data_IF_044642079802
#
_entry.id   IF_044642079802
#
_cell.length_a   1.000
_cell.length_b   1.000
_cell.length_c   1.000
_cell.angle_alpha   90.00
_cell.angle_beta   90.00
_cell.angle_gamma   90.00
#
_symmetry.space_group_name_H-M   'P 1'
#
loop_
_entity.id
_entity.type
_entity.pdbx_description
1 polymer ?
#
# COMPACT_ATOMS: atom_id res chain seq x y z
N UNK A 1 48.07 -37.93 20.18
CA UNK A 1 49.60 -37.88 20.93
C UNK A 1 50.64 -36.86 20.37
N UNK A 2 51.33 -35.49 20.96
CA UNK A 2 51.68 -33.81 20.82
C UNK A 2 52.93 -34.51 19.60
N UNK A 3 53.05 -33.65 18.78
CA UNK A 3 53.96 -33.37 18.09
C UNK A 3 54.46 -31.39 18.05
N UNK A 4 54.98 -30.76 17.74
CA UNK A 4 55.83 -29.60 18.20
C UNK A 4 56.13 -28.63 17.13
N UNK A 5 56.27 -27.53 17.35
CA UNK A 5 57.16 -26.11 16.70
C UNK A 5 57.22 -25.42 15.49
N UNK A 6 57.42 -24.25 15.21
CA UNK A 6 58.32 -23.33 15.65
C UNK A 6 58.16 -22.55 14.08
N UNK A 7 58.48 -21.38 13.61
CA UNK A 7 59.01 -20.26 12.93
C UNK A 7 57.48 -19.39 12.33
N UNK A 8 57.92 -18.50 12.21
CA UNK A 8 59.40 -17.65 12.31
C UNK A 8 59.03 -15.79 12.51
N UNK A 9 59.58 -15.05 12.88
CA UNK A 9 59.37 -13.81 13.39
C UNK A 9 60.19 -12.73 12.56
N UNK A 10 59.36 -11.53 12.17
CA UNK A 10 60.26 -10.26 11.41
C UNK A 10 59.42 -9.23 12.15
N UNK A 11 60.27 -8.26 12.96
CA UNK A 11 60.32 -7.02 13.17
C UNK A 11 60.68 -6.40 12.30
N UNK A 12 60.10 -4.95 12.22
CA UNK A 12 60.67 -4.03 11.20
C UNK A 12 59.79 -2.70 12.44
N UNK A 13 61.14 -1.44 12.84
CA UNK A 13 60.93 -0.64 14.37
C UNK A 13 61.00 0.81 13.60
N UNK A 14 60.28 1.57 14.62
CA UNK A 14 60.87 3.26 14.51
C UNK A 14 60.70 3.94 13.37
N UNK A 15 60.09 5.15 13.83
CA UNK A 15 60.65 5.86 14.22
C UNK A 15 59.12 6.95 14.91
N UNK A 16 59.45 7.27 16.37
CA UNK A 16 58.46 8.55 16.71
C UNK A 16 59.67 9.80 16.88
N UNK A 17 59.17 10.72 16.34
CA UNK A 17 59.39 12.63 17.15
C UNK A 17 58.20 13.27 17.83
N UNK A 18 58.82 13.86 19.05
CA UNK A 18 57.70 14.45 19.55
C UNK A 18 58.56 15.48 19.86
N UNK A 19 57.36 16.90 19.75
CA UNK A 19 58.34 17.78 19.74
C UNK A 19 56.73 18.87 20.42
N UNK A 20 57.04 19.85 21.77
CA UNK A 20 56.32 20.28 22.57
C UNK A 20 57.23 21.11 23.45
N UNK A 21 56.33 22.13 24.02
CA UNK A 21 55.81 23.69 23.34
C UNK A 21 56.25 25.03 24.07
N UNK A 22 55.56 25.51 23.76
CA UNK A 22 55.85 27.50 23.86
C UNK A 22 54.77 28.19 23.13
N UNK A 23 53.56 29.27 23.86
CA UNK A 23 53.01 29.33 25.39
C UNK A 23 53.34 30.61 25.53
N UNK A 24 52.18 31.52 24.82
CA UNK A 24 51.51 32.57 25.44
C UNK A 24 50.13 33.20 25.35
N UNK A 25 48.72 33.35 25.60
CA UNK A 25 48.56 34.22 26.57
C UNK A 25 48.11 35.72 25.73
N UNK A 26 46.96 36.45 26.36
CA UNK A 26 46.33 36.31 27.25
C UNK A 26 44.54 36.91 25.95
N UNK A 27 43.43 36.75 26.86
CA UNK A 27 42.83 37.63 27.92
C UNK A 27 41.24 36.78 27.96
N UNK A 28 40.43 37.01 29.02
CA UNK A 28 38.75 37.82 28.99
C UNK A 28 37.85 37.74 28.30
N UNK A 29 36.21 37.09 28.56
CA UNK A 29 35.56 36.96 29.74
C UNK A 29 34.56 36.51 28.49
N UNK A 30 33.50 36.00 29.20
CA UNK A 30 32.71 35.24 30.90
C UNK A 30 32.24 34.17 31.10
N UNK A 31 31.91 34.09 32.00
CA UNK A 31 31.87 32.56 33.10
C UNK A 31 30.06 32.19 32.35
N UNK A 32 29.84 31.29 32.43
CA UNK A 32 28.95 29.97 33.68
C UNK A 32 29.21 28.58 33.11
N UNK A 33 29.73 27.70 34.04
CA UNK A 33 29.30 26.29 34.54
C UNK A 33 28.18 26.17 35.44
N UNK A 34 27.26 25.24 35.68
CA UNK A 34 27.92 23.73 35.43
C UNK A 34 26.42 23.02 35.21
N UNK A 35 26.30 21.56 34.79
CA UNK A 35 27.28 20.89 34.66
C UNK A 35 26.90 19.20 34.70
N UNK A 36 27.57 18.45 34.80
CA UNK A 36 27.19 16.81 34.17
C UNK A 36 27.07 16.00 35.64
N UNK A 37 26.71 15.01 35.92
CA UNK A 37 26.77 13.87 36.48
C UNK A 37 26.93 12.90 35.86
N UNK A 38 27.89 12.45 35.94
CA UNK A 38 28.02 10.78 35.43
C UNK A 38 27.28 9.74 36.57
N UNK A 39 27.04 8.48 35.78
CA UNK A 39 26.54 7.62 36.60
C UNK A 39 26.55 6.42 35.62
N UNK A 40 26.80 5.38 35.90
CA UNK A 40 27.32 4.05 34.82
C UNK A 40 26.44 3.37 35.38
N UNK A 41 25.92 2.06 34.65
CA UNK A 41 25.34 0.64 34.69
C UNK A 41 24.52 0.24 35.76
N UNK A 42 22.87 0.13 35.18
CA UNK A 42 22.14 -0.86 35.78
C UNK A 42 21.59 -1.11 34.18
N UNK A 43 20.95 -2.45 34.09
CA UNK A 43 20.05 -3.09 33.12
C UNK A 43 18.60 -3.94 34.40
N UNK A 44 17.72 -2.81 33.54
CA UNK A 44 16.38 -3.32 34.38
C UNK A 44 15.35 -3.19 33.21
N UNK A 45 14.36 -3.79 33.14
CA UNK A 45 13.20 -4.39 32.29
C UNK A 45 12.41 -3.10 32.30
N UNK A 46 11.76 -2.64 31.03
CA UNK A 46 10.59 -2.08 31.37
C UNK A 46 10.28 -1.88 30.18
N UNK A 47 9.70 -3.08 29.70
CA UNK A 47 8.19 -3.57 28.83
C UNK A 47 7.17 -2.24 28.31
N UNK A 48 7.02 -2.96 27.05
CA UNK A 48 6.19 -2.38 26.30
C UNK A 48 5.57 -0.59 26.31
N UNK A 49 5.97 -0.32 25.25
CA UNK A 49 4.97 0.81 24.44
C UNK A 49 4.46 -0.10 22.73
N UNK A 50 2.97 0.26 23.16
CA UNK A 50 2.49 -0.16 21.45
C UNK A 50 2.73 -0.14 21.03
N UNK A 51 3.42 -0.84 19.44
CA UNK A 51 3.35 -0.79 18.30
C UNK A 51 1.70 -0.63 17.61
N UNK A 52 1.36 0.21 17.18
CA UNK A 52 -0.23 -0.11 16.36
C UNK A 52 0.24 -1.63 15.09
N UNK A 53 -0.76 -1.95 14.98
CA UNK A 53 0.07 -3.05 14.42
C UNK A 53 0.03 -2.75 12.67
N UNK A 54 0.58 -2.98 11.74
CA UNK A 54 0.93 -2.31 10.67
C UNK A 54 -0.55 -3.50 9.66
N UNK A 55 -1.48 -2.04 9.18
CA UNK A 55 -2.56 -2.79 8.76
C UNK A 55 -2.26 -2.85 6.56
N UNK A 56 -1.32 -4.18 6.73
CA UNK A 56 -1.50 -4.01 5.24
C UNK A 56 -2.60 -4.36 4.26
N UNK A 57 -2.28 -4.02 3.02
CA UNK A 57 -3.81 -4.10 2.21
C UNK A 57 -3.70 -5.83 1.88
N UNK A 58 -5.30 -5.61 1.62
CA UNK A 58 -5.06 -7.65 1.25
C UNK A 58 -5.77 -7.30 -0.02
N UNK A 59 -5.47 -8.30 -0.02
CA UNK A 59 -5.62 -8.48 -2.40
C UNK A 59 -7.51 -8.50 -2.59
N UNK A 60 -8.30 -8.15 -1.80
CA UNK A 60 -9.42 -7.89 -1.95
C UNK A 60 -9.65 -6.10 -2.26
N UNK A 61 -8.71 -5.23 -1.47
CA UNK A 61 -8.08 -4.28 -1.23
C UNK A 61 -9.00 -4.04 0.09
N UNK A 62 -9.22 -4.55 0.96
CA UNK A 62 -9.29 -4.45 2.37
C UNK A 62 -8.32 -4.12 3.33
N UNK A 63 -8.37 -3.49 4.60
CA UNK A 63 -7.13 -3.80 6.06
C UNK A 63 -7.28 -5.36 5.94
N UNK A 64 -6.23 -5.74 6.61
CA UNK A 64 -6.08 -7.22 6.87
C UNK A 64 -5.00 -7.00 8.50
N UNK A 65 -5.65 -7.41 9.62
CA UNK A 65 -5.40 -7.79 10.44
C UNK A 65 -5.06 -9.15 10.95
N UNK A 66 -4.28 -9.27 11.82
CA UNK A 66 -3.97 -10.99 12.39
C UNK A 66 -4.95 -11.00 13.31
N UNK A 67 -5.63 -11.93 13.67
CA UNK A 67 -6.73 -12.07 15.33
C UNK A 67 -6.09 -13.48 15.67
N UNK A 68 -5.56 -14.09 16.50
CA UNK A 68 -4.60 -14.99 16.59
C UNK A 68 -4.00 -15.79 15.35
N UNK A 69 -4.10 -16.96 14.90
CA UNK A 69 -3.65 -17.24 13.52
C UNK A 69 -4.08 -17.04 12.62
N UNK A 70 -5.24 -15.96 12.21
CA UNK A 70 -6.13 -16.24 10.96
C UNK A 70 -5.52 -14.52 10.42
N UNK A 71 -5.26 -14.37 9.40
CA UNK A 71 -5.68 -13.53 8.62
C UNK A 71 -6.68 -13.26 8.46
N UNK A 72 -7.34 -11.87 8.80
CA UNK A 72 -8.87 -11.22 8.56
C UNK A 72 -8.92 -10.03 7.59
N UNK A 73 -9.29 -10.14 6.64
CA UNK A 73 -9.43 -8.94 6.06
C UNK A 73 -10.67 -8.11 6.05
N UNK A 74 -10.65 -7.21 6.35
CA UNK A 74 -11.75 -5.98 6.37
C UNK A 74 -12.22 -5.48 4.99
N UNK A 75 -13.09 -5.69 4.26
CA UNK A 75 -13.17 -4.91 2.97
C UNK A 75 -14.66 -4.08 3.47
N UNK A 76 -14.68 -2.56 3.23
CA UNK A 76 -15.88 -2.01 3.29
C UNK A 76 -16.53 -1.35 2.04
N UNK A 77 -17.97 -1.68 1.51
CA UNK A 77 -18.32 -0.80 -0.05
C UNK A 77 -19.30 -0.13 0.53
N UNK A 78 -20.03 0.55 -0.48
CA UNK A 78 -20.95 1.24 -0.27
C UNK A 78 -22.29 1.11 0.02
N UNK A 79 -22.63 -0.43 0.22
CA UNK A 79 -24.03 -1.57 -0.01
C UNK A 79 -23.48 -2.48 1.62
N UNK A 80 -22.30 -2.92 2.52
CA UNK A 80 -22.13 -3.81 2.95
C UNK A 80 -20.72 -3.80 3.40
N UNK A 81 -20.65 -4.48 4.50
CA UNK A 81 -19.47 -4.65 5.38
C UNK A 81 -18.66 -6.36 5.50
N UNK A 82 -17.91 -6.74 4.67
CA UNK A 82 -17.25 -8.30 4.49
C UNK A 82 -16.24 -8.50 5.56
N UNK A 83 -15.94 -9.48 5.68
CA UNK A 83 -14.59 -10.24 6.70
C UNK A 83 -14.19 -11.32 5.79
N UNK A 84 -12.88 -11.06 4.83
CA UNK A 84 -12.43 -12.27 4.61
C UNK A 84 -11.41 -12.65 5.18
N UNK A 85 -11.94 -14.44 5.46
CA UNK A 85 -11.07 -15.60 6.55
C UNK A 85 -9.83 -15.66 5.31
N UNK A 86 -8.71 -15.40 5.54
CA UNK A 86 -7.96 -15.00 4.49
C UNK A 86 -6.93 -16.29 4.38
N UNK A 87 -6.78 -17.50 3.62
CA UNK A 87 -5.09 -18.82 3.23
C UNK A 87 -4.23 -18.18 3.45
N UNK A 88 -3.38 -19.38 3.31
CA UNK A 88 -1.82 -18.37 3.05
C UNK A 88 -1.80 -18.09 1.36
N UNK A 89 -2.91 -18.36 0.56
CA UNK A 89 -2.80 -17.26 -0.57
C UNK A 89 -3.13 -16.19 -1.19
N UNK A 90 -3.91 -15.80 0.07
CA UNK A 90 -4.93 -14.94 -0.19
C UNK A 90 -6.29 -15.14 -0.34
N UNK A 91 -7.05 -16.58 -0.41
CA UNK A 91 -8.03 -16.92 -0.66
C UNK A 91 -8.94 -16.99 0.23
N UNK A 92 -10.19 -15.94 0.20
CA UNK A 92 -11.54 -16.30 1.19
C UNK A 92 -11.77 -17.92 1.43
N UNK A 93 -12.29 -18.21 2.87
CA UNK A 93 -11.96 -19.16 3.38
C UNK A 93 -13.08 -19.89 4.35
N UNK A 94 -14.10 -19.28 3.99
CA UNK A 94 -15.17 -18.76 5.48
C UNK A 94 -16.07 -20.14 5.33
N UNK A 95 -16.25 -21.05 6.11
CA UNK A 95 -17.14 -22.41 5.74
C UNK A 95 -18.70 -22.36 5.49
N UNK A 96 -19.91 -22.90 5.05
CA UNK A 96 -20.58 -22.75 5.10
C UNK A 96 -21.96 -22.41 6.26
N UNK A 97 -21.19 -23.15 7.45
CA UNK A 97 -21.99 -22.96 8.43
C UNK A 97 -21.75 -21.82 9.51
N UNK A 98 -20.85 -20.63 8.72
CA UNK A 98 -19.77 -19.46 9.68
C UNK A 98 -21.53 -18.57 9.69
N UNK A 99 -21.56 -18.43 11.21
CA UNK A 99 -22.17 -17.38 11.68
C UNK A 99 -21.39 -15.96 12.53
N UNK A 100 -22.01 -14.81 12.67
CA UNK A 100 -21.04 -13.60 13.55
C UNK A 100 -22.14 -12.37 13.85
N UNK A 101 -21.44 -11.74 14.64
CA UNK A 101 -22.27 -10.38 14.59
C UNK A 101 -21.06 -9.58 14.51
N UNK A 102 -21.23 -8.13 14.06
CA UNK A 102 -20.87 -7.06 14.01
C UNK A 102 -21.66 -5.72 14.23
N UNK A 103 -21.15 -5.11 15.63
CA UNK A 103 -21.50 -3.92 16.49
C UNK A 103 -20.92 -3.01 15.92
N UNK A 104 -21.41 -1.71 14.72
CA UNK A 104 -20.71 -0.74 14.62
C UNK A 104 -21.00 0.40 14.97
N UNK A 105 -19.97 1.13 15.45
CA UNK A 105 -20.61 2.87 15.92
C UNK A 105 -19.64 3.53 14.61
N UNK A 106 -19.89 5.09 14.66
CA UNK A 106 -20.33 5.65 13.16
C UNK A 106 -18.93 6.93 14.28
N UNK A 107 -18.04 7.14 13.69
CA UNK A 107 -17.47 8.16 14.56
C UNK A 107 -17.28 7.87 16.06
N UNK A 108 -17.40 9.54 16.69
CA UNK A 108 -17.86 9.81 17.81
C UNK A 108 -18.75 9.55 18.58
N UNK A 109 -19.90 8.49 17.33
CA UNK A 109 -21.48 8.95 17.84
C UNK A 109 -21.29 7.77 18.80
N UNK A 110 -21.91 7.89 20.04
CA UNK A 110 -22.04 6.76 21.41
C UNK A 110 -22.94 5.53 21.00
N UNK A 111 -24.00 5.85 19.40
CA UNK A 111 -25.14 4.82 19.41
C UNK A 111 -23.99 3.68 18.94
N UNK A 112 -24.45 2.32 19.08
CA UNK A 112 -24.09 1.08 18.73
C UNK A 112 -25.53 0.52 17.66
N UNK A 113 -25.01 -0.14 16.67
CA UNK A 113 -25.52 -0.85 15.40
C UNK A 113 -25.32 -2.36 15.26
N UNK A 114 -25.90 -3.34 16.03
CA UNK A 114 -25.69 -4.80 16.02
C UNK A 114 -26.40 -4.98 14.73
N UNK A 115 -25.74 -5.88 14.03
CA UNK A 115 -26.35 -6.75 12.96
C UNK A 115 -25.64 -8.33 12.65
N UNK A 116 -26.88 -9.11 11.97
CA UNK A 116 -26.43 -10.71 12.25
C UNK A 116 -25.20 -10.52 10.46
N UNK A 117 -24.69 -11.02 10.78
CA UNK A 117 -23.85 -11.39 9.42
C UNK A 117 -24.28 -13.01 8.78
N UNK A 118 -24.22 -12.87 7.68
CA UNK A 118 -23.88 -14.87 6.88
C UNK A 118 -22.78 -14.89 5.92
N UNK A 119 -22.59 -15.78 5.63
CA UNK A 119 -21.50 -16.57 4.53
C UNK A 119 -22.31 -15.64 3.17
N UNK A 120 -21.31 -15.12 2.43
CA UNK A 120 -21.81 -14.87 1.56
C UNK A 120 -21.50 -15.56 0.24
N UNK A 121 -21.55 -15.25 -1.39
CA UNK A 121 -21.25 -15.66 -2.51
C UNK A 121 -19.88 -16.32 -2.55
N UNK A 122 -19.29 -14.91 -2.23
CA UNK A 122 -17.62 -14.83 -2.26
C UNK A 122 -17.01 -15.97 -1.33
N UNK A 123 -17.40 -16.55 -0.34
CA UNK A 123 -16.61 -17.08 0.94
C UNK A 123 -16.50 -16.13 2.07
N UNK A 124 -16.93 -14.96 1.92
CA UNK A 124 -16.86 -13.78 2.92
C UNK A 124 -18.18 -13.89 4.15
N UNK A 125 -17.32 -13.70 5.39
CA UNK A 125 -18.43 -13.06 6.41
C UNK A 125 -18.72 -11.75 6.19
N UNK A 126 -20.43 -11.55 5.82
CA UNK A 126 -20.85 -10.23 6.19
C UNK A 126 -22.16 -9.84 5.85
N UNK A 127 -22.64 -8.39 5.95
CA UNK A 127 -23.60 -7.85 5.86
C UNK A 127 -24.12 -6.80 5.17
N UNK A 128 -25.18 -6.71 4.47
CA UNK A 128 -25.54 -5.62 3.44
C UNK A 128 -25.72 -4.46 4.51
N UNK A 129 -25.51 -3.94 4.40
CA UNK A 129 -25.52 -1.97 5.43
C UNK A 129 -25.67 -0.80 4.02
N UNK A 130 -26.34 0.06 4.05
CA UNK A 130 -26.29 1.44 3.51
C UNK A 130 -25.17 2.50 4.04
N UNK A 131 -23.63 2.39 4.07
CA UNK A 131 -22.75 2.58 3.79
C UNK A 131 -22.71 3.98 3.35
N UNK A 132 -23.53 4.37 2.53
CA UNK A 132 -23.15 5.94 1.15
C UNK A 132 -23.38 6.99 1.76
N UNK A 133 -23.69 7.25 3.16
CA UNK A 133 -23.85 8.27 3.83
C UNK A 133 -22.52 8.84 4.86
N UNK A 134 -21.78 7.93 5.14
CA UNK A 134 -20.60 7.59 5.95
C UNK A 134 -19.73 7.66 5.60
N UNK A 135 -19.15 7.97 4.38
CA UNK A 135 -17.80 7.69 3.49
C UNK A 135 -16.79 8.29 4.21
N UNK A 136 -17.24 9.54 4.83
CA UNK A 136 -16.23 10.23 5.65
C UNK A 136 -15.76 9.73 6.83
N UNK A 137 -16.46 9.15 7.73
CA UNK A 137 -16.17 8.73 8.87
C UNK A 137 -15.55 7.33 9.08
N UNK A 138 -14.69 7.38 10.08
CA UNK A 138 -14.46 6.27 11.06
C UNK A 138 -15.33 5.25 11.09
N UNK A 139 -15.43 3.66 10.79
CA UNK A 139 -16.46 2.78 11.40
C UNK A 139 -15.44 1.81 12.28
N UNK A 140 -15.82 2.56 13.83
CA UNK A 140 -15.58 0.89 14.74
C UNK A 140 -16.51 0.16 14.84
N UNK A 141 -15.90 -1.39 14.69
CA UNK A 141 -16.65 -2.47 14.10
C UNK A 141 -16.46 -3.44 15.53
N UNK A 142 -16.74 -3.59 16.85
CA UNK A 142 -16.87 -5.06 17.45
C UNK A 142 -17.40 -6.11 16.98
N UNK A 143 -16.67 -6.99 16.53
CA UNK A 143 -16.97 -8.06 15.28
C UNK A 143 -16.82 -9.84 16.71
N UNK A 144 -17.73 -10.58 16.23
CA UNK A 144 -17.91 -11.76 16.35
C UNK A 144 -18.09 -12.46 15.36
N UNK A 145 -17.16 -13.89 15.25
CA UNK A 145 -17.21 -14.66 13.95
C UNK A 145 -17.13 -16.48 14.26
N UNK A 146 -18.16 -17.18 14.86
CA UNK A 146 -18.37 -18.67 15.08
C UNK A 146 -17.68 -19.62 14.41
N UNK A 147 -17.95 -20.78 14.69
CA UNK A 147 -17.75 -22.12 13.65
C UNK A 147 -16.63 -21.91 12.94
N UNK A 148 -15.56 -21.21 12.93
CA UNK A 148 -14.32 -21.05 12.47
C UNK A 148 -13.43 -21.70 13.35
N UNK A 149 -13.25 -21.76 14.39
CA UNK A 149 -11.75 -22.32 15.19
C UNK A 149 -13.21 -22.77 16.68
N UNK A 150 -12.31 -23.37 17.38
CA UNK A 150 -12.74 -24.57 18.13
C UNK A 150 -13.58 -23.53 19.51
N UNK A 151 -13.59 -22.18 19.48
CA UNK A 151 -13.87 -20.84 20.14
C UNK A 151 -14.18 -19.61 19.47
N UNK A 152 -15.45 -19.04 19.03
CA UNK A 152 -15.22 -17.59 19.05
C UNK A 152 -14.38 -16.70 18.95
N UNK A 153 -14.54 -16.38 17.53
CA UNK A 153 -13.09 -15.26 17.06
C UNK A 153 -13.90 -13.61 17.66
N UNK A 154 -13.17 -13.34 18.17
CA UNK A 154 -14.04 -11.79 18.70
C UNK A 154 -12.82 -10.75 18.43
N UNK A 155 -13.16 -9.53 17.54
CA UNK A 155 -11.80 -8.78 17.57
C UNK A 155 -12.15 -7.39 16.98
N UNK A 156 -12.28 -6.64 17.46
CA UNK A 156 -11.74 -4.42 16.77
C UNK A 156 -11.65 -4.23 15.68
N UNK A 157 -12.22 -3.78 14.64
CA UNK A 157 -11.66 -3.35 13.38
C UNK A 157 -12.55 -1.96 13.43
N UNK A 158 -11.31 -1.21 13.02
CA UNK A 158 -11.36 0.25 12.73
C UNK A 158 -11.20 0.79 11.30
N UNK A 159 -12.33 0.99 10.31
CA UNK A 159 -12.12 1.37 9.06
C UNK A 159 -12.50 2.40 8.73
N UNK A 160 -12.54 2.74 7.25
CA UNK A 160 -13.39 4.16 6.73
C UNK A 160 -13.95 4.10 5.35
N UNK A 161 -15.18 4.30 5.19
CA UNK A 161 -15.74 3.56 3.76
C UNK A 161 -15.20 4.33 2.60
N UNK A 162 -14.19 4.34 2.11
CA UNK A 162 -13.83 4.95 0.36
C UNK A 162 -14.63 5.07 -0.33
N UNK A 163 -15.26 6.19 -0.48
CA UNK A 163 -15.88 6.49 -1.89
C UNK A 163 -15.27 5.42 -3.31
N UNK A 164 -16.20 4.70 -3.74
CA UNK A 164 -16.21 3.59 -5.46
C UNK A 164 -14.88 2.42 -4.73
N UNK A 165 -15.44 1.33 -5.17
CA UNK A 165 -14.49 0.30 -5.13
C UNK A 165 -13.27 0.18 -5.96
N UNK A 166 -12.74 0.09 -5.13
CA UNK A 166 -10.78 -0.42 -5.38
C UNK A 166 -9.75 -0.16 -4.17
N UNK A 167 -9.06 -0.96 -3.41
CA UNK A 167 -8.45 -0.61 -2.52
C UNK A 167 -8.72 0.02 -1.17
N UNK A 168 -7.61 0.14 -0.27
CA UNK A 168 -7.26 1.14 0.65
C UNK A 168 -7.22 2.23 -0.44
N UNK A 169 -7.56 3.36 -0.42
CA UNK A 169 -7.47 5.00 -1.37
C UNK A 169 -5.94 4.88 -1.18
N UNK A 170 -5.16 4.40 -2.54
CA UNK A 170 -4.07 5.28 -2.64
C UNK A 170 -3.62 6.85 -2.05
N UNK A 171 -2.17 7.14 -1.50
CA UNK A 171 -1.95 8.28 -1.30
C UNK A 171 -2.43 9.25 -2.38
N UNK A 172 -2.38 9.84 -2.04
CA UNK A 172 -1.99 11.34 -3.04
C UNK A 172 -1.12 11.22 -4.13
N UNK A 173 -0.11 11.35 -3.37
CA UNK A 173 1.76 10.86 -3.65
C UNK A 173 1.48 9.63 -4.52
N UNK A 174 1.13 8.42 -4.54
CA UNK A 174 1.35 7.01 -5.34
C UNK A 174 -0.26 7.33 -6.40
N UNK A 175 -1.56 8.20 -6.21
CA UNK A 175 -2.21 8.72 -7.76
C UNK A 175 -1.49 9.57 -8.69
N UNK A 176 -0.74 10.49 -7.79
CA UNK A 176 0.35 11.49 -8.52
C UNK A 176 1.70 11.12 -9.13
N UNK A 177 2.26 9.71 -8.46
CA UNK A 177 3.11 8.51 -8.75
C UNK A 177 2.74 7.85 -10.09
N UNK A 178 1.41 7.51 -10.06
CA UNK A 178 0.47 6.48 -10.95
C UNK A 178 0.72 7.35 -12.29
N UNK A 179 -0.47 8.12 -12.19
CA UNK A 179 -0.50 9.51 -13.58
C UNK A 179 0.27 9.61 -14.09
N UNK A 180 1.58 9.96 -13.61
CA UNK A 180 2.95 10.49 -13.81
C UNK A 180 3.01 12.40 -14.50
N UNK A 181 2.15 11.97 -15.42
CA UNK A 181 1.99 13.50 -15.99
C UNK A 181 0.35 14.39 -16.01
N UNK A 182 0.67 15.90 -16.02
CA UNK A 182 -0.55 16.30 -16.22
C UNK A 182 -1.58 16.08 -17.21
N UNK A 183 -2.76 16.25 -17.59
CA UNK A 183 -3.50 15.35 -18.33
C UNK A 183 -3.65 17.07 -19.25
N UNK A 184 -3.28 18.07 -19.20
CA UNK A 184 -3.80 19.56 -20.24
C UNK A 184 -2.07 19.46 -20.47
N UNK A 185 -1.27 19.68 -20.04
CA UNK A 185 0.11 19.76 -20.46
C UNK A 185 1.13 19.20 -20.46
N UNK A 186 1.01 17.86 -20.80
CA UNK A 186 1.71 16.72 -20.54
C UNK A 186 2.92 16.98 -19.64
N UNK A 187 3.19 17.76 -18.88
CA UNK A 187 4.45 18.17 -18.19
C UNK A 187 4.36 17.04 -16.87
N UNK A 188 5.17 16.39 -16.51
CA UNK A 188 5.61 15.65 -14.96
C UNK A 188 4.94 16.10 -13.81
N UNK A 189 4.31 15.39 -13.42
CA UNK A 189 3.65 15.75 -12.09
C UNK A 189 4.53 16.17 -11.35
N UNK A 190 4.41 16.95 -10.10
CA UNK A 190 5.77 17.67 -8.84
C UNK A 190 7.07 18.30 -9.52
N UNK A 191 7.03 18.58 -10.64
CA UNK A 191 7.82 19.40 -11.17
C UNK A 191 7.48 21.19 -11.27
N UNK A 192 6.35 21.44 -10.63
CA UNK A 192 5.99 22.48 -10.59
C UNK A 192 5.84 22.81 -8.56
N UNK A 193 6.02 22.28 -8.03
CA UNK A 193 5.71 21.69 -7.16
C UNK A 193 4.37 20.46 -6.80
N UNK A 194 3.69 20.71 -5.43
CA UNK A 194 2.44 19.41 -4.86
C UNK A 194 1.47 19.90 -5.89
N UNK A 195 1.33 18.51 -6.98
CA UNK A 195 -0.15 18.47 -8.13
C UNK A 195 -1.02 18.60 -7.11
N UNK A 196 -2.25 20.17 -7.92
CA UNK A 196 -3.63 20.66 -7.39
C UNK A 196 -4.14 18.71 -7.91
N UNK A 197 -5.23 18.62 -7.09
CA UNK A 197 -6.24 18.16 -7.24
C UNK A 197 -7.36 18.10 -7.53
N UNK A 198 -8.04 17.46 -8.78
CA UNK A 198 -9.37 17.98 -8.94
C UNK A 198 -9.97 16.46 -9.04
N UNK A 199 -11.20 16.56 -8.15
CA UNK A 199 -12.39 15.30 -8.43
C UNK A 199 -13.49 15.29 -9.55
N UNK A 200 -12.80 14.10 -9.93
CA UNK A 200 -13.72 13.71 -11.34
C UNK A 200 -14.77 12.39 -10.89
N UNK A 201 -15.68 12.30 -11.21
CA UNK A 201 -17.08 11.38 -10.39
C UNK A 201 -16.14 10.98 -9.49
N UNK A 202 -16.07 11.75 -8.52
CA UNK A 202 -15.74 10.53 -6.92
C UNK A 202 -14.36 10.40 -7.30
N UNK A 203 -13.21 10.72 -7.78
CA UNK A 203 -12.32 9.95 -8.53
C UNK A 203 -10.99 11.29 -8.47
N UNK A 204 -9.46 10.99 -8.10
CA UNK A 204 -8.69 11.71 -7.77
C UNK A 204 -8.31 12.09 -9.18
N UNK A 205 -7.92 13.07 -10.09
CA UNK A 205 -6.97 13.74 -11.07
C UNK A 205 -6.37 14.88 -10.86
N UNK A 206 -4.70 14.67 -11.01
CA UNK A 206 -4.11 15.82 -10.49
C UNK A 206 -3.19 16.48 -12.28
N UNK A 207 -3.27 17.70 -11.41
CA UNK A 207 -3.12 18.63 -12.22
C UNK A 207 -1.25 19.43 -12.00
N UNK A 208 -0.41 19.79 -12.85
CA UNK A 208 0.82 20.36 -12.75
C UNK A 208 0.47 21.75 -11.86
N UNK A 209 -0.22 22.39 -12.06
CA UNK A 209 -0.58 23.90 -11.19
C UNK A 209 -2.09 24.06 -11.75
N UNK A 210 -2.40 25.03 -10.68
CA UNK A 210 -3.87 25.54 -10.45
C UNK A 210 -4.48 26.34 -11.25
N UNK A 211 -3.55 26.52 -12.38
CA UNK A 211 -4.29 27.09 -14.14
C UNK A 211 -4.74 25.96 -15.18
N UNK A 212 -4.44 24.82 -14.57
CA UNK A 212 -5.05 23.27 -15.20
C UNK A 212 -6.53 23.18 -14.57
N UNK A 213 -6.67 23.59 -13.28
CA UNK A 213 -7.81 22.59 -12.61
C UNK A 213 -8.92 22.98 -13.40
N UNK A 214 -9.61 24.84 -13.59
CA UNK A 214 -10.47 24.97 -13.83
C UNK A 214 -11.11 24.79 -15.44
N UNK A 215 -9.87 24.02 -16.31
CA UNK A 215 -9.91 22.94 -17.23
C UNK A 215 -10.30 21.99 -17.82
N UNK A 216 -9.86 20.93 -16.52
CA UNK A 216 -10.79 19.56 -15.91
C UNK A 216 -11.87 19.65 -15.51
N UNK A 217 -12.34 20.64 -14.61
CA UNK A 217 -13.64 21.41 -14.22
C UNK A 217 -14.82 21.83 -15.39
N UNK A 218 -13.96 21.90 -16.42
CA UNK A 218 -14.71 22.75 -17.54
C UNK A 218 -15.17 21.55 -18.74
N UNK A 219 -14.23 19.93 -18.52
CA UNK A 219 -14.32 19.18 -19.70
C UNK A 219 -13.88 18.02 -18.71
N UNK A 220 -14.03 17.73 -18.05
CA UNK A 220 -13.90 16.48 -16.99
C UNK A 220 -13.11 15.38 -17.61
N UNK A 221 -14.42 14.55 -18.75
CA UNK A 221 -14.38 13.50 -19.55
C UNK A 221 -13.16 13.52 -20.38
N UNK A 222 -12.85 14.51 -21.36
CA UNK A 222 -11.43 15.03 -22.02
C UNK A 222 -10.15 14.67 -21.49
N UNK A 223 -10.00 14.75 -20.06
CA UNK A 223 -9.34 14.62 -19.39
C UNK A 223 -8.60 13.31 -18.84
N UNK A 224 -10.13 12.91 -17.90
CA UNK A 224 -10.01 11.97 -17.45
C UNK A 224 -9.96 10.68 -17.94
N UNK A 225 -10.27 10.74 -18.94
CA UNK A 225 -10.23 9.48 -20.58
C UNK A 225 -8.76 8.76 -20.63
N UNK A 226 -7.72 10.08 -20.87
CA UNK A 226 -6.66 10.01 -21.06
C UNK A 226 -5.93 9.36 -20.13
N UNK A 227 -6.27 9.23 -18.72
CA UNK A 227 -5.83 7.98 -17.63
C UNK A 227 -6.51 6.85 -17.12
N UNK A 228 -7.92 6.88 -17.13
CA UNK A 228 -8.85 6.00 -16.82
C UNK A 228 -10.03 5.91 -17.50
N UNK A 229 -10.16 4.89 -18.27
CA UNK A 229 -11.27 4.75 -19.46
C UNK A 229 -12.78 3.52 -18.82
N UNK A 230 -13.67 4.16 -18.63
CA UNK A 230 -15.20 3.94 -18.22
C UNK A 230 -15.21 2.66 -18.22
N UNK A 231 -15.12 2.01 -19.46
CA UNK A 231 -14.73 0.95 -20.71
C UNK A 231 -13.24 0.49 -20.37
N UNK A 232 -13.32 -1.02 -21.06
CA UNK A 232 -11.57 -1.68 -21.10
C UNK A 232 -12.15 -1.70 -22.70
N UNK A 233 -11.63 -0.76 -22.89
CA UNK A 233 -12.00 -0.69 -25.00
C UNK A 233 -10.67 -1.77 -25.05
N UNK A 234 -11.11 -2.57 -26.28
CA UNK A 234 -9.84 -3.50 -26.73
C UNK A 234 -9.49 -2.96 -27.36
N UNK A 235 -7.95 -2.77 -27.64
CA UNK A 235 -6.65 -2.25 -28.59
C UNK A 235 -6.41 -2.74 -29.33
N UNK A 236 -6.16 -3.90 -29.33
CA UNK A 236 -5.94 -5.42 -29.93
C UNK A 236 -6.19 -6.72 -29.53
N UNK A 237 -6.77 -7.76 -29.94
CA UNK A 237 -7.21 -8.87 -29.52
C UNK A 237 -6.18 -9.18 -28.39
N UNK A 238 -7.00 -9.33 -26.95
CA UNK A 238 -6.89 -9.61 -25.57
C UNK A 238 -6.37 -8.35 -24.79
N UNK A 239 -5.73 -7.40 -25.53
CA UNK A 239 -5.28 -6.04 -25.37
C UNK A 239 -6.27 -4.76 -24.83
N UNK A 240 -6.76 -4.53 -23.49
CA UNK A 240 -7.57 -3.81 -23.32
C UNK A 240 -6.88 -2.47 -22.55
N UNK A 241 -7.63 -1.34 -22.78
CA UNK A 241 -7.34 -0.37 -22.21
C UNK A 241 -7.92 -0.71 -20.70
N UNK A 242 -6.85 -0.09 -19.76
CA UNK A 242 -7.30 -0.57 -18.19
C UNK A 242 -8.08 0.53 -17.51
N UNK A 243 -9.00 -0.26 -16.64
CA UNK A 243 -10.16 0.97 -16.15
C UNK A 243 -9.63 1.29 -15.01
N UNK A 244 -10.42 2.12 -14.38
CA UNK A 244 -10.79 2.50 -13.06
C UNK A 244 -10.64 0.95 -11.96
N UNK A 245 -11.32 0.43 -12.46
CA UNK A 245 -10.78 -0.87 -11.19
C UNK A 245 -9.46 -1.55 -11.13
N UNK A 246 -8.40 -1.13 -12.43
CA UNK A 246 -7.53 -1.67 -12.53
C UNK A 246 -6.52 -1.08 -11.82
N UNK A 247 -6.74 0.30 -11.20
CA UNK A 247 -5.83 1.54 -10.69
C UNK A 247 -5.01 1.06 -9.36
N UNK A 248 -5.47 0.15 -8.04
CA UNK A 248 -4.45 -0.23 -7.53
C UNK A 248 -3.58 -1.37 -7.66
N UNK A 249 -4.06 -2.13 -8.65
CA UNK A 249 -3.27 -3.47 -9.49
C UNK A 249 -1.99 -2.79 -10.30
N UNK A 250 -2.12 -1.69 -11.27
CA UNK A 250 -1.02 -0.91 -11.44
C UNK A 250 -0.61 -0.08 -10.72
N UNK A 251 -1.10 0.59 -9.48
CA UNK A 251 0.38 1.10 -8.16
C UNK A 251 0.93 -0.11 -7.57
N UNK A 252 0.40 -1.42 -7.66
CA UNK A 252 1.15 -2.42 -6.82
C UNK A 252 2.18 -2.76 -8.11
N UNK A 253 2.20 -3.06 -9.24
CA UNK A 253 2.82 -3.18 -10.55
C UNK A 253 3.80 -2.11 -11.07
N UNK A 254 3.56 -0.82 -10.71
CA UNK A 254 4.46 0.43 -11.26
C UNK A 254 5.13 0.55 -12.54
N UNK A 255 5.42 -0.18 -13.14
CA UNK A 255 6.61 -0.79 -14.22
C UNK A 255 6.14 -1.80 -15.18
N UNK A 256 6.10 -2.03 -16.38
CA UNK A 256 6.01 -2.84 -17.63
C UNK A 256 6.96 -3.48 -17.40
N UNK A 257 6.40 -5.14 -17.54
CA UNK A 257 7.71 -6.15 -16.86
C UNK A 257 8.23 -6.31 -18.53
N UNK A 258 8.14 -6.05 -19.38
CA UNK A 258 8.52 -6.13 -20.67
C UNK A 258 9.79 -5.24 -21.51
N UNK A 259 9.42 -3.83 -21.04
CA UNK A 259 10.36 -2.83 -21.37
C UNK A 259 11.15 -1.89 -19.90
N UNK A 260 10.33 -2.74 -18.66
CA UNK A 260 10.81 -1.43 -17.61
C UNK A 260 10.68 -0.25 -17.16
N UNK A 261 9.70 0.55 -18.06
CA UNK A 261 9.49 1.55 -18.34
C UNK A 261 8.18 2.03 -17.42
N UNK A 262 7.88 3.05 -16.75
CA UNK A 262 7.01 3.27 -15.26
C UNK A 262 5.02 3.22 -16.09
N UNK A 263 4.64 2.63 -15.87
CA UNK A 263 2.66 2.74 -16.01
C UNK A 263 2.70 4.04 -16.10
N UNK A 264 1.55 4.50 -17.00
CA UNK A 264 1.16 6.04 -16.80
C UNK A 264 2.26 6.78 -17.72
N UNK A 265 3.36 6.88 -17.88
CA UNK A 265 3.71 7.40 -18.85
C UNK A 265 3.83 7.62 -20.19
N UNK A 266 3.02 6.31 -20.77
CA UNK A 266 2.99 6.28 -21.93
C UNK A 266 1.56 6.62 -22.27
N UNK A 267 0.17 7.04 -21.60
CA UNK A 267 -0.89 6.93 -21.23
C UNK A 267 -1.71 5.86 -20.49
N UNK A 268 -2.97 5.46 -20.81
CA UNK A 268 -3.54 4.55 -19.68
C UNK A 268 -2.83 3.66 -20.24
N UNK A 269 -2.43 2.63 -19.31
CA UNK A 269 -1.51 1.59 -19.32
C UNK A 269 -2.29 0.38 -19.98
N UNK A 270 -2.35 -0.52 -20.45
CA UNK A 270 -2.78 -1.74 -21.06
C UNK A 270 -3.06 -3.03 -20.09
N UNK A 271 -4.01 -3.24 -20.30
CA UNK A 271 -4.88 -5.17 -19.28
C UNK A 271 -4.65 -6.22 -20.59
N UNK A 272 -3.38 -7.37 -20.14
CA UNK A 272 -3.34 -8.09 -20.56
C UNK A 272 -3.66 -9.49 -20.17
N UNK A 273 -4.44 -10.38 -20.54
CA UNK A 273 -4.80 -11.82 -19.78
C UNK A 273 -3.22 -12.48 -19.90
N UNK A 274 -2.44 -13.11 -18.63
CA UNK A 274 -1.51 -13.95 -18.87
C UNK A 274 -1.59 -14.78 -17.95
N UNK A 275 -1.79 -16.26 -18.17
CA UNK A 275 -2.47 -17.62 -17.73
C UNK A 275 -3.74 -16.73 -16.16
N UNK A 276 -4.54 -16.52 -16.91
CA UNK A 276 -5.48 -16.19 -16.18
C UNK A 276 -5.60 -14.50 -15.14
N UNK A 277 -4.43 -14.06 -15.32
CA UNK A 277 -3.91 -12.74 -14.79
C UNK A 277 -3.68 -11.69 -15.34
N UNK A 278 -4.28 -10.82 -14.84
CA UNK A 278 -4.31 -9.13 -15.52
C UNK A 278 -3.07 -8.80 -15.15
N UNK A 279 -1.93 -8.62 -16.54
CA UNK A 279 -0.52 -7.65 -16.52
C UNK A 279 -0.57 -6.56 -16.83
N UNK A 280 -0.48 -5.90 -16.85
CA UNK A 280 -0.46 -4.11 -17.19
C UNK A 280 0.90 -4.22 -17.75
N UNK A 281 0.80 -3.00 -19.25
CA UNK A 281 2.17 -2.86 -19.57
C UNK A 281 1.39 -1.41 -20.20
N UNK A 282 2.75 -0.68 -20.34
CA UNK A 282 2.72 0.84 -21.19
C UNK A 282 2.30 1.22 -22.26
N UNK A 283 2.18 0.04 -23.80
CA UNK A 283 1.84 -0.20 -25.05
C UNK A 283 1.57 -1.17 -25.05
N UNK A 284 0.63 -1.47 -26.60
CA UNK A 284 0.02 -2.15 -27.62
C UNK A 284 1.23 -3.09 -28.01
N UNK A 285 2.77 -2.55 -27.99
CA UNK A 285 3.70 -2.97 -28.36
C UNK A 285 3.94 -4.59 -27.34
N UNK A 286 3.98 -4.18 -26.50
CA UNK A 286 4.48 -4.75 -25.47
C UNK A 286 3.51 -6.72 -25.41
N UNK A 287 2.53 -6.49 -25.70
CA UNK A 287 1.67 -7.26 -25.24
C UNK A 287 2.35 -8.62 -26.27
N UNK A 288 3.16 -8.67 -27.29
CA UNK A 288 3.18 -9.99 -28.15
C UNK A 288 4.47 -10.75 -27.57
N UNK A 289 5.48 -10.23 -26.53
CA UNK A 289 6.31 -10.50 -25.66
C UNK A 289 5.66 -11.32 -24.44
N UNK A 290 5.09 -10.50 -23.92
CA UNK A 290 3.95 -11.18 -22.93
C UNK A 290 3.31 -12.53 -23.31
N UNK A 291 3.05 -12.19 -24.34
CA UNK A 291 2.24 -13.69 -24.62
C UNK A 291 2.89 -14.84 -25.18
N UNK A 292 3.91 -14.80 -25.63
CA UNK A 292 5.40 -15.73 -26.07
C UNK A 292 6.01 -16.12 -24.76
N UNK A 293 6.16 -15.27 -23.62
CA UNK A 293 7.04 -15.79 -22.91
C UNK A 293 6.70 -15.26 -21.29
N UNK A 294 5.09 -16.11 -21.03
CA UNK A 294 4.18 -15.82 -19.89
C UNK A 294 4.84 -16.12 -18.56
N UNK A 295 5.07 -17.32 -19.07
CA UNK A 295 5.98 -17.67 -17.00
C UNK A 295 7.09 -16.70 -16.77
N UNK A 296 8.17 -16.14 -17.69
CA UNK A 296 9.37 -15.54 -17.92
C UNK A 296 8.78 -14.30 -16.80
N UNK A 297 7.66 -13.68 -17.78
CA UNK A 297 7.16 -11.86 -16.78
C UNK A 297 6.56 -12.48 -15.60
N UNK A 298 5.59 -13.11 -15.97
CA UNK A 298 5.09 -13.19 -14.45
C UNK A 298 5.90 -13.58 -13.12
N UNK A 299 6.78 -14.41 -13.77
CA UNK A 299 8.28 -14.67 -12.45
C UNK A 299 9.15 -13.23 -12.49
N UNK A 300 9.21 -12.92 -12.93
CA UNK A 300 10.05 -10.78 -13.36
C UNK A 300 8.98 -10.28 -12.27
N UNK A 301 7.70 -10.16 -12.50
CA UNK A 301 6.55 -9.78 -11.70
C UNK A 301 6.81 -10.23 -10.24
N UNK A 302 6.97 -11.57 -9.92
CA UNK A 302 6.52 -12.33 -8.64
C UNK A 302 8.27 -11.74 -7.81
N UNK A 303 9.41 -11.19 -8.76
CA UNK A 303 10.56 -10.98 -8.12
C UNK A 303 11.13 -9.74 -7.41
N UNK A 304 9.71 -8.87 -8.25
CA UNK A 304 9.62 -7.31 -7.66
C UNK A 304 8.54 -7.39 -6.64
N UNK A 305 7.93 -8.30 -6.00
CA UNK A 305 7.01 -8.70 -4.87
C UNK A 305 5.59 -8.44 -5.49
N UNK A 306 5.68 -8.14 -7.01
CA UNK A 306 4.38 -7.81 -7.39
C UNK A 306 3.55 -9.16 -7.77
N UNK A 307 2.28 -9.08 -7.01
CA UNK A 307 1.65 -10.09 -7.30
C UNK A 307 0.41 -10.12 -8.22
N UNK A 308 0.24 -10.22 -9.97
CA UNK A 308 -1.13 -10.10 -10.95
C UNK A 308 -2.06 -10.68 -10.03
N UNK A 309 -3.38 -9.86 -10.19
CA UNK A 309 -4.46 -10.17 -9.36
C UNK A 309 -5.26 -10.80 -10.84
N UNK A 310 -5.96 -11.65 -10.57
CA UNK A 310 -7.32 -12.83 -11.77
C UNK A 310 -7.48 -11.50 -12.68
N UNK A 311 -8.02 -12.14 -13.70
CA UNK A 311 -7.71 -11.04 -15.00
C UNK A 311 -10.06 -10.83 -14.95
#
# INVERSE_FOLDING_TARGET
>A
MKMRNLLAATAVATTTLSFSPLASAQMSHADHDHGAMQHAQSSHDHTAMTESPETSVGPHGGTVQMVGSRRIETVLVPKGIMFMILNSKGEPIAPPDVEGTVSLRVGNNPKLHTYQMRILKNQAVGVAVDLSKVTDQALHMDVEITNIAAKPVSFHSMSKVIGSSTGAGLSDEELIALQGVCPISGKPLGSMGQPPKVMVNGKSLFVCCGGCSGKVEASPDQYFTKFYSAEGEEVRPGVFKSTLADAAAIAAQKTCPVMDEKLGGMGVPLKVNVKGKAVYICCAGCAKKLAAEPDKYLQKLSQSGVTPPAM
#
